data_IF_052793979246
#
_entry.id   IF_052793979246
#
_cell.length_a   1.000
_cell.length_b   1.000
_cell.length_c   1.000
_cell.angle_alpha   90.00
_cell.angle_beta   90.00
_cell.angle_gamma   90.00
#
_symmetry.space_group_name_H-M   'P 1'
#
loop_
_entity.id
_entity.type
_entity.pdbx_description
1 polymer ?
#
# COMPACT_ATOMS: atom_id res chain seq x y z
N UNK A 1 19.19 -17.04 23.08
CA UNK A 1 19.99 -16.48 22.66
C UNK A 1 19.76 -15.66 21.64
N UNK A 2 18.99 -14.13 22.16
CA UNK A 2 18.72 -12.98 21.17
C UNK A 2 19.63 -12.77 19.82
N UNK A 3 18.57 -13.30 18.55
CA UNK A 3 19.08 -12.76 17.73
C UNK A 3 19.32 -11.20 17.39
N UNK A 4 20.49 -10.42 17.09
CA UNK A 4 20.21 -9.33 16.95
C UNK A 4 19.68 -8.57 15.52
N UNK A 5 19.24 -7.17 15.86
CA UNK A 5 18.44 -6.93 14.42
C UNK A 5 19.82 -6.57 13.57
N UNK A 6 20.28 -7.03 12.40
CA UNK A 6 20.81 -6.67 10.95
C UNK A 6 21.28 -5.24 11.45
N UNK A 7 20.10 -4.21 11.50
CA UNK A 7 20.60 -2.27 11.45
C UNK A 7 21.14 -1.93 13.13
N UNK A 8 20.95 -3.02 13.91
CA UNK A 8 21.81 -2.94 15.11
C UNK A 8 22.92 -3.35 15.36
N UNK A 9 23.40 -4.62 14.71
CA UNK A 9 24.78 -5.01 14.38
C UNK A 9 25.26 -3.63 13.30
N UNK A 10 24.94 -3.22 12.18
CA UNK A 10 25.42 -2.04 11.48
C UNK A 10 25.83 -0.94 12.19
N UNK A 11 24.59 -0.72 12.84
CA UNK A 11 24.84 0.50 13.62
C UNK A 11 26.16 0.44 14.94
N UNK A 12 26.35 -0.39 15.26
CA UNK A 12 27.10 -1.08 16.96
C UNK A 12 28.58 -0.70 16.00
N UNK A 13 28.99 -1.65 15.18
CA UNK A 13 29.97 -1.84 14.35
C UNK A 13 30.42 -1.03 13.39
N UNK A 14 29.37 -0.41 13.03
CA UNK A 14 29.91 0.40 11.56
C UNK A 14 29.98 2.29 12.07
N UNK A 15 29.07 2.41 12.54
CA UNK A 15 28.55 3.99 13.10
C UNK A 15 28.61 4.48 13.82
N UNK A 16 29.61 3.76 15.09
CA UNK A 16 30.29 4.48 16.51
C UNK A 16 31.83 5.02 16.20
N UNK A 17 32.13 5.84 17.13
CA UNK A 17 33.64 6.10 17.19
C UNK A 17 34.20 5.34 18.76
N UNK A 18 35.49 4.73 18.27
CA UNK A 18 36.17 3.78 19.57
C UNK A 18 36.36 4.87 20.76
N UNK A 19 36.61 6.31 20.65
CA UNK A 19 37.18 6.88 21.13
C UNK A 19 36.68 8.10 22.42
N UNK A 20 34.82 8.03 21.98
CA UNK A 20 33.84 8.49 22.36
C UNK A 20 32.43 7.37 22.83
N UNK A 21 32.76 6.43 22.24
CA UNK A 21 31.94 5.48 21.72
C UNK A 21 30.50 5.92 21.86
N UNK A 22 30.19 7.11 21.37
CA UNK A 22 29.04 7.73 20.61
C UNK A 22 29.05 7.69 19.00
N UNK A 23 28.20 8.11 18.37
CA UNK A 23 28.03 8.21 16.90
C UNK A 23 28.62 8.81 15.81
N UNK A 24 29.60 8.79 15.27
CA UNK A 24 30.37 9.27 14.29
C UNK A 24 29.57 10.50 13.98
N UNK A 25 30.52 11.75 14.43
CA UNK A 25 30.21 13.05 14.03
C UNK A 25 31.36 13.97 13.30
N UNK A 26 31.03 14.25 12.02
CA UNK A 26 31.98 14.42 11.15
C UNK A 26 33.05 13.44 11.08
N UNK A 27 32.55 12.10 10.64
CA UNK A 27 33.87 11.04 10.51
C UNK A 27 35.30 11.25 9.72
N UNK A 28 36.22 11.36 10.29
CA UNK A 28 37.62 11.12 9.57
C UNK A 28 38.10 10.02 9.72
N UNK A 29 38.43 9.88 8.67
CA UNK A 29 39.63 8.47 7.89
C UNK A 29 41.18 8.86 8.43
N UNK A 30 41.34 8.03 9.18
CA UNK A 30 42.91 7.47 9.19
C UNK A 30 43.62 6.72 8.15
N UNK A 31 44.62 6.55 7.26
CA UNK A 31 45.08 6.09 6.06
C UNK A 31 44.52 4.75 6.38
N UNK A 32 44.57 3.75 7.86
CA UNK A 32 44.79 2.78 8.05
C UNK A 32 43.23 2.53 8.49
N UNK A 33 42.39 3.14 7.53
CA UNK A 33 40.74 3.23 7.15
C UNK A 33 39.90 3.12 8.49
N UNK A 34 40.77 3.59 9.53
CA UNK A 34 39.53 3.58 11.20
C UNK A 34 39.04 5.40 10.98
N UNK A 35 38.35 5.46 11.37
CA UNK A 35 37.08 6.68 12.11
C UNK A 35 36.87 6.56 13.17
N UNK A 36 36.78 8.21 13.38
CA UNK A 36 36.43 9.04 14.53
C UNK A 36 36.05 10.15 14.31
N UNK A 37 35.45 11.18 15.29
CA UNK A 37 35.34 12.28 15.20
C UNK A 37 35.87 12.73 15.04
N UNK A 38 35.42 13.88 14.38
CA UNK A 38 36.57 15.04 14.20
C UNK A 38 37.31 15.65 15.51
N UNK A 39 36.47 16.18 16.23
CA UNK A 39 36.53 16.62 17.57
C UNK A 39 37.44 15.43 18.73
N UNK A 40 37.19 14.15 18.86
CA UNK A 40 37.43 13.58 19.47
C UNK A 40 39.33 13.21 18.40
N UNK A 41 39.28 13.41 17.19
CA UNK A 41 40.88 13.14 16.90
C UNK A 41 41.77 14.78 17.22
N UNK A 42 40.97 15.68 17.35
CA UNK A 42 41.53 17.16 17.56
C UNK A 42 41.77 17.10 19.05
N UNK A 43 41.26 16.37 19.81
CA UNK A 43 41.36 16.02 21.40
C UNK A 43 42.99 15.11 21.33
N UNK A 44 43.40 14.02 20.51
CA UNK A 44 44.19 13.34 20.58
C UNK A 44 45.26 13.99 20.09
N UNK A 45 45.36 15.16 19.21
CA UNK A 45 46.30 15.53 18.17
C UNK A 45 46.77 17.13 19.16
N UNK A 46 45.99 17.34 20.03
CA UNK A 46 46.73 18.42 21.00
C UNK A 46 47.68 18.08 22.24
N UNK A 47 47.99 16.74 21.47
CA UNK A 47 49.34 15.97 22.86
C UNK A 47 50.52 15.78 22.25
N UNK A 48 50.38 15.70 20.59
CA UNK A 48 51.52 15.06 19.82
C UNK A 48 52.06 16.33 18.28
N UNK A 49 53.34 16.36 18.09
CA UNK A 49 53.31 17.63 17.00
C UNK A 49 53.61 17.04 15.54
N UNK A 50 53.40 15.71 15.57
CA UNK A 50 54.10 15.50 14.13
C UNK A 50 53.07 14.03 13.72
N UNK A 51 52.92 13.01 14.58
CA UNK A 51 52.25 11.92 14.55
C UNK A 51 51.63 11.57 15.44
N UNK A 52 50.43 11.15 14.96
CA UNK A 52 48.90 10.05 15.57
C UNK A 52 49.31 8.74 15.26
N UNK A 53 49.09 8.13 16.34
CA UNK A 53 49.00 6.56 16.39
C UNK A 53 47.03 6.07 16.45
N UNK A 54 47.16 5.56 15.90
CA UNK A 54 45.36 5.25 15.32
C UNK A 54 45.14 4.22 16.67
N UNK A 55 44.14 4.77 17.60
CA UNK A 55 43.71 3.92 18.88
C UNK A 55 43.33 2.89 18.22
N UNK A 56 42.83 2.11 17.23
CA UNK A 56 42.22 0.84 17.00
C UNK A 56 43.32 -0.22 16.93
N UNK A 57 43.96 0.34 15.54
CA UNK A 57 45.28 -0.40 14.96
C UNK A 57 47.12 0.00 15.88
N UNK A 58 47.09 0.88 16.63
CA UNK A 58 48.23 1.73 16.70
C UNK A 58 49.27 2.06 15.53
N UNK A 59 48.18 1.56 13.93
CA UNK A 59 49.13 2.38 12.70
C UNK A 59 49.83 3.89 12.96
N UNK A 60 51.00 4.51 12.97
CA UNK A 60 51.41 5.80 12.81
C UNK A 60 51.14 6.49 11.67
N UNK A 61 50.49 7.65 11.90
CA UNK A 61 50.26 8.53 10.52
C UNK A 61 51.12 9.69 10.82
N UNK A 62 51.05 10.24 9.70
CA UNK A 62 51.93 11.71 9.73
C UNK A 62 50.46 12.42 10.15
N UNK A 63 50.35 13.68 11.05
CA UNK A 63 49.07 14.84 10.62
C UNK A 63 49.72 15.91 9.74
N UNK A 64 48.15 15.49 8.69
CA UNK A 64 48.71 16.64 7.75
C UNK A 64 48.47 18.25 8.37
N UNK A 65 49.14 18.62 7.27
CA UNK A 65 49.78 20.42 7.38
C UNK A 65 48.28 21.30 8.25
N UNK A 66 47.50 20.95 7.93
CA UNK A 66 45.98 21.43 7.71
C UNK A 66 45.06 20.81 9.89
N UNK A 67 46.19 19.70 9.94
CA UNK A 67 45.63 19.24 11.05
C UNK A 67 44.52 18.44 11.03
N UNK A 68 43.46 17.89 11.77
CA UNK A 68 42.73 17.17 11.85
C UNK A 68 42.08 17.02 10.41
N UNK A 69 41.59 18.17 9.81
CA UNK A 69 41.04 18.76 8.49
C UNK A 69 41.59 18.28 7.22
N UNK A 70 43.03 17.94 7.35
CA UNK A 70 43.66 17.71 6.45
C UNK A 70 43.26 15.90 6.02
N UNK A 71 42.43 15.43 7.04
CA UNK A 71 42.18 14.01 6.71
C UNK A 71 40.65 13.42 6.24
N UNK A 72 40.67 12.57 5.27
CA UNK A 72 39.16 12.95 4.41
C UNK A 72 38.50 12.08 5.16
N UNK A 73 37.07 13.00 5.18
CA UNK A 73 36.08 12.71 5.71
C UNK A 73 35.52 11.23 5.04
N UNK A 74 34.56 10.12 5.78
CA UNK A 74 34.37 9.36 5.23
C UNK A 74 32.65 9.61 5.09
N UNK A 75 32.23 10.36 3.57
CA UNK A 75 31.01 10.78 3.15
C UNK A 75 29.86 9.46 2.89
N UNK A 76 30.39 8.35 3.04
CA UNK A 76 29.51 6.73 2.82
C UNK A 76 29.31 6.70 4.58
N UNK A 77 30.08 6.61 5.31
CA UNK A 77 29.67 6.39 7.34
C UNK A 77 28.94 8.05 7.34
N UNK A 78 28.69 8.78 7.39
CA UNK A 78 27.95 9.77 7.23
C UNK A 78 26.92 9.49 6.58
N UNK A 79 26.54 9.01 5.27
CA UNK A 79 25.27 8.47 4.49
C UNK A 79 24.62 6.97 5.54
N UNK A 80 25.57 6.35 6.40
CA UNK A 80 24.99 5.19 6.93
C UNK A 80 24.45 5.73 8.68
N UNK A 81 24.95 6.61 8.73
CA UNK A 81 24.81 7.17 10.44
C UNK A 81 23.53 8.07 10.26
N UNK A 82 23.05 8.72 8.68
CA UNK A 82 21.72 9.35 9.02
C UNK A 82 21.05 8.20 8.31
N UNK A 83 20.67 7.13 7.59
CA UNK A 83 20.16 6.05 6.99
C UNK A 83 19.76 5.50 8.56
N UNK A 84 20.64 4.79 9.65
CA UNK A 84 20.52 4.32 10.70
C UNK A 84 19.24 5.10 11.48
N UNK A 85 19.89 6.66 11.35
CA UNK A 85 19.07 7.16 12.27
C UNK A 85 17.55 7.29 11.93
N UNK A 86 17.26 7.57 10.64
CA UNK A 86 15.94 8.04 9.73
C UNK A 86 15.51 6.37 10.26
N UNK A 87 15.88 4.78 10.21
CA UNK A 87 15.36 4.05 10.13
C UNK A 87 14.84 3.80 11.48
N UNK A 88 15.91 3.92 13.16
CA UNK A 88 15.55 4.50 14.23
C UNK A 88 14.47 4.69 14.74
N UNK A 89 14.54 6.43 13.94
CA UNK A 89 13.34 7.11 14.21
C UNK A 89 11.87 6.77 13.56
N UNK A 90 12.04 6.13 12.35
CA UNK A 90 10.81 5.08 11.97
C UNK A 90 10.61 4.49 13.02
N UNK A 91 11.09 3.35 13.82
CA UNK A 91 11.05 2.08 14.61
C UNK A 91 10.29 2.52 15.92
N UNK A 92 11.33 3.94 16.54
CA UNK A 92 10.51 4.76 17.68
C UNK A 92 9.37 5.09 17.60
N UNK A 93 9.09 5.60 16.58
CA UNK A 93 7.64 6.23 16.48
C UNK A 93 6.64 5.41 16.00
N UNK A 94 7.10 4.05 15.04
CA UNK A 94 6.04 2.77 15.64
C UNK A 94 6.05 2.31 16.83
N UNK A 95 7.38 1.76 17.25
CA UNK A 95 7.46 1.17 19.18
C UNK A 95 6.88 2.34 19.61
N UNK A 96 6.30 3.18 20.12
CA UNK A 96 5.73 4.07 20.51
C UNK A 96 4.06 4.66 20.48
N UNK A 97 4.12 4.67 18.82
CA UNK A 97 2.67 4.10 18.65
C UNK A 97 1.73 2.85 19.02
N UNK A 98 3.00 1.95 19.01
CA UNK A 98 1.79 0.31 19.43
C UNK A 98 1.93 0.51 20.80
N UNK A 99 2.56 0.93 21.70
CA UNK A 99 2.58 0.59 23.08
C UNK A 99 1.73 2.01 24.01
N UNK A 100 1.16 2.80 23.58
CA UNK A 100 0.55 4.24 24.04
C UNK A 100 -0.52 4.39 23.24
N UNK A 101 -1.10 3.65 22.76
CA UNK A 101 -2.71 3.63 22.85
C UNK A 101 -3.03 3.46 23.94
N UNK A 102 -2.98 3.75 25.19
CA UNK A 102 -3.85 4.30 26.25
C UNK A 102 -4.95 4.87 25.76
N UNK A 103 -6.14 4.29 25.27
CA UNK A 103 -7.54 4.93 25.08
C UNK A 103 -7.88 5.80 25.09
N UNK A 104 -7.51 6.98 24.67
CA UNK A 104 -7.98 8.63 24.58
C UNK A 104 -9.01 7.89 23.87
N UNK A 105 -10.88 8.37 24.56
CA UNK A 105 -11.79 8.25 23.62
C UNK A 105 -11.83 8.84 22.43
N UNK A 106 -11.56 7.95 21.10
CA UNK A 106 -11.50 8.32 20.31
C UNK A 106 -12.55 8.11 19.19
N UNK A 107 -13.15 9.44 18.88
CA UNK A 107 -14.85 9.36 18.76
C UNK A 107 -14.64 8.09 17.38
N UNK A 108 -15.40 7.07 17.53
CA UNK A 108 -15.80 5.86 16.58
C UNK A 108 -16.32 6.40 15.86
N UNK A 109 -15.95 6.50 14.03
CA UNK A 109 -16.40 7.07 13.14
C UNK A 109 -17.54 5.72 12.70
N UNK A 110 -18.67 5.65 12.52
CA UNK A 110 -19.75 4.32 12.26
C UNK A 110 -20.36 4.84 10.88
N UNK A 111 -20.78 4.12 10.12
CA UNK A 111 -21.47 4.15 8.61
C UNK A 111 -22.77 4.46 9.11
N UNK A 112 -23.54 5.64 8.45
CA UNK A 112 -24.52 5.73 8.69
C UNK A 112 -25.88 5.05 8.10
N UNK A 113 -27.16 4.98 9.33
CA UNK A 113 -27.94 4.28 8.53
C UNK A 113 -28.24 3.77 7.60
N UNK A 114 -28.51 5.41 6.83
CA UNK A 114 -28.90 5.01 5.51
C UNK A 114 -28.30 5.45 4.77
N UNK A 115 -28.05 5.61 3.70
CA UNK A 115 -27.19 6.70 2.52
C UNK A 115 -28.07 7.63 2.44
N UNK A 116 -26.69 8.40 2.29
CA UNK A 116 -26.97 9.57 1.68
C UNK A 116 -27.50 10.28 0.57
N UNK A 117 -26.68 9.77 -0.08
CA UNK A 117 -26.80 10.05 -1.80
C UNK A 117 -26.99 8.80 -2.85
N UNK A 118 -27.54 8.93 -3.62
CA UNK A 118 -27.82 7.74 -4.38
C UNK A 118 -27.58 7.54 -5.83
N UNK A 119 -26.32 7.49 -6.48
CA UNK A 119 -26.02 7.87 -7.90
C UNK A 119 -26.01 6.40 -8.95
N UNK A 120 -27.12 7.15 -9.92
CA UNK A 120 -27.60 5.66 -10.76
C UNK A 120 -26.74 5.87 -12.17
N UNK A 121 -26.31 4.95 -12.48
CA UNK A 121 -24.92 5.07 -13.80
C UNK A 121 -26.18 4.17 -15.00
N UNK A 122 -27.52 4.55 -15.09
CA UNK A 122 -28.06 3.60 -15.95
C UNK A 122 -27.90 3.33 -17.38
N UNK A 123 -27.00 2.51 -17.70
CA UNK A 123 -26.99 1.93 -19.01
C UNK A 123 -27.00 0.49 -18.83
N UNK A 124 -28.10 0.01 -19.52
CA UNK A 124 -27.92 -1.41 -19.52
C UNK A 124 -27.06 -2.11 -20.20
N UNK A 125 -25.76 -1.81 -21.00
CA UNK A 125 -25.19 -2.62 -21.84
C UNK A 125 -23.84 -2.60 -20.84
N UNK A 126 -23.65 -2.22 -19.97
CA UNK A 126 -22.62 -1.90 -18.72
C UNK A 126 -22.79 -2.99 -17.39
N UNK A 127 -21.86 -3.59 -17.37
CA UNK A 127 -21.66 -4.15 -15.60
C UNK A 127 -20.75 -3.39 -14.80
N UNK A 128 -20.63 -3.42 -13.58
CA UNK A 128 -19.35 -2.30 -12.96
C UNK A 128 -18.74 -3.70 -12.28
N UNK A 129 -17.19 -3.24 -12.56
CA UNK A 129 -16.52 -4.34 -11.75
C UNK A 129 -15.62 -4.03 -10.98
N UNK A 130 -15.03 -2.10 -10.40
CA UNK A 130 -14.38 -1.48 -9.83
C UNK A 130 -14.72 -0.16 -9.66
N UNK A 131 -14.58 0.38 -8.82
CA UNK A 131 -14.81 2.03 -8.56
C UNK A 131 -13.80 2.46 -7.71
N UNK A 132 -13.57 3.76 -8.47
CA UNK A 132 -12.15 4.85 -7.39
C UNK A 132 -12.28 6.11 -7.38
N UNK A 133 -12.13 6.45 -6.46
CA UNK A 133 -11.99 8.05 -6.01
C UNK A 133 -11.07 8.91 -6.42
N UNK A 134 -11.30 10.19 -7.54
CA UNK A 134 -9.81 10.91 -7.67
C UNK A 134 -9.99 12.02 -6.38
N UNK A 135 -9.03 12.62 -5.76
CA UNK A 135 -9.52 13.97 -4.65
C UNK A 135 -9.64 15.04 -5.09
N UNK A 136 -10.26 15.17 -6.06
CA UNK A 136 -11.23 15.80 -6.17
C UNK A 136 -12.66 16.10 -6.29
N UNK A 137 -13.17 14.60 -5.26
CA UNK A 137 -14.37 13.93 -5.69
C UNK A 137 -15.16 13.86 -7.19
N UNK A 138 -14.28 13.94 -7.92
CA UNK A 138 -14.75 12.40 -9.04
C UNK A 138 -14.58 11.21 -8.86
N UNK A 139 -15.11 10.49 -9.47
CA UNK A 139 -15.51 8.85 -9.47
C UNK A 139 -15.26 8.55 -10.31
N UNK A 140 -14.05 7.38 -11.14
CA UNK A 140 -13.96 6.50 -11.86
C UNK A 140 -14.46 5.23 -11.65
N UNK A 141 -15.17 4.63 -12.71
CA UNK A 141 -15.77 3.27 -12.52
C UNK A 141 -15.39 2.47 -13.97
N UNK A 142 -14.71 1.31 -13.41
CA UNK A 142 -14.51 0.50 -14.87
C UNK A 142 -15.22 -0.63 -14.54
N UNK A 143 -15.33 -1.62 -16.21
CA UNK A 143 -16.31 -2.51 -15.77
C UNK A 143 -16.38 -2.67 -17.42
N UNK A 144 -17.58 -4.17 -18.03
CA UNK A 144 -17.19 -4.20 -19.25
C UNK A 144 -18.65 -3.99 -20.07
N UNK A 145 -18.80 -4.35 -21.46
CA UNK A 145 -19.93 -4.20 -21.73
C UNK A 145 -20.81 -5.22 -22.06
N UNK A 146 -22.30 -5.30 -22.35
CA UNK A 146 -23.03 -6.58 -21.76
C UNK A 146 -22.60 -7.56 -23.41
N UNK A 147 -22.70 -6.98 -24.42
CA UNK A 147 -21.89 -7.89 -25.54
C UNK A 147 -20.67 -8.62 -25.72
N UNK A 148 -19.61 -8.42 -24.38
CA UNK A 148 -19.01 -9.11 -24.01
C UNK A 148 -17.54 -8.16 -25.23
N UNK A 149 -17.77 -7.49 -25.71
CA UNK A 149 -16.82 -6.75 -26.65
C UNK A 149 -15.58 -5.83 -26.36
N UNK A 150 -15.95 -5.29 -25.05
CA UNK A 150 -15.58 -4.04 -24.91
C UNK A 150 -15.63 -4.00 -23.29
N UNK A 151 -14.17 -3.27 -23.05
CA UNK A 151 -13.93 -2.43 -21.53
C UNK A 151 -13.90 -1.27 -21.65
N UNK A 152 -14.61 -0.67 -20.18
CA UNK A 152 -14.56 0.79 -20.56
C UNK A 152 -14.47 1.31 -19.09
N UNK A 153 -13.50 2.60 -19.14
CA UNK A 153 -13.58 3.59 -18.52
C UNK A 153 -14.49 5.12 -17.89
N UNK A 154 -15.36 5.46 -16.94
CA UNK A 154 -16.03 6.40 -17.49
C UNK A 154 -15.71 6.85 -15.86
N UNK A 155 -15.84 8.63 -15.89
CA UNK A 155 -15.27 9.62 -15.07
C UNK A 155 -16.65 10.10 -14.90
N UNK A 156 -17.41 9.94 -13.67
CA UNK A 156 -18.86 11.03 -13.21
C UNK A 156 -18.48 12.07 -12.47
N UNK A 157 -19.29 12.80 -12.48
CA UNK A 157 -19.08 13.94 -11.14
C UNK A 157 -20.04 13.41 -9.91
N UNK A 158 -20.28 13.72 -8.66
CA UNK A 158 -20.97 13.37 -7.38
C UNK A 158 -22.71 13.55 -7.89
N UNK A 159 -23.07 13.94 -8.91
CA UNK A 159 -23.93 14.44 -9.03
C UNK A 159 -24.65 13.06 -9.90
N UNK A 160 -23.70 12.25 -10.55
CA UNK A 160 -23.93 10.85 -11.42
C UNK A 160 -23.59 11.95 -12.87
N UNK A 161 -23.34 12.96 -13.32
CA UNK A 161 -23.04 13.37 -14.90
C UNK A 161 -21.49 12.95 -14.96
N UNK A 162 -21.47 12.05 -16.09
CA UNK A 162 -20.62 11.75 -16.89
C UNK A 162 -19.85 12.60 -17.62
N UNK A 163 -18.64 12.68 -16.94
CA UNK A 163 -17.37 13.85 -17.49
C UNK A 163 -16.83 13.54 -18.85
N UNK A 164 -16.41 11.84 -18.52
CA UNK A 164 -15.58 11.26 -19.55
C UNK A 164 -15.71 9.97 -20.11
N UNK A 165 -15.77 9.34 -20.78
CA UNK A 165 -15.42 8.11 -21.58
C UNK A 165 -14.28 7.41 -22.05
N UNK A 166 -14.60 6.15 -21.78
CA UNK A 166 -13.02 5.16 -22.74
C UNK A 166 -13.77 4.37 -22.90
N UNK A 167 -13.89 3.88 -23.94
CA UNK A 167 -14.58 2.47 -24.23
C UNK A 167 -13.31 1.90 -24.99
N UNK A 168 -12.88 0.38 -24.47
CA UNK A 168 -11.45 -0.05 -25.23
C UNK A 168 -11.95 -1.90 -25.31
N UNK A 169 -12.31 -1.82 -27.04
CA UNK A 169 -12.80 -2.99 -27.62
C UNK A 169 -11.34 -3.78 -27.33
N UNK A 170 -11.85 -5.01 -26.86
CA UNK A 170 -10.86 -5.84 -26.73
C UNK A 170 -11.34 -7.67 -27.98
N UNK A 171 -10.31 -7.96 -28.31
CA UNK A 171 -10.13 -9.52 -29.06
C UNK A 171 -10.43 -10.44 -28.09
N UNK A 172 -10.42 -10.37 -26.62
CA UNK A 172 -10.55 -11.55 -26.04
C UNK A 172 -12.20 -11.65 -25.59
N UNK A 173 -12.28 -13.02 -25.02
CA UNK A 173 -13.66 -13.47 -24.78
C UNK A 173 -13.60 -12.89 -23.02
N UNK A 174 -14.55 -11.94 -23.04
CA UNK A 174 -14.83 -11.41 -21.36
C UNK A 174 -13.53 -9.96 -20.74
N UNK A 175 -13.94 -9.21 -21.49
CA UNK A 175 -12.76 -7.85 -20.71
C UNK A 175 -12.93 -7.47 -19.45
N UNK A 176 -12.96 -7.99 -18.22
CA UNK A 176 -13.77 -7.78 -16.76
C UNK A 176 -12.29 -6.70 -16.57
N UNK A 177 -12.65 -5.51 -16.74
CA UNK A 177 -11.57 -4.26 -16.12
C UNK A 177 -12.16 -3.72 -14.66
N UNK A 178 -11.05 -3.76 -14.02
CA UNK A 178 -10.29 -3.12 -12.55
C UNK A 178 -9.67 -2.32 -12.59
N UNK A 179 -9.79 -1.15 -11.89
CA UNK A 179 -8.79 0.22 -11.41
C UNK A 179 -8.86 0.72 -9.76
N UNK A 180 -8.07 1.44 -10.12
CA UNK A 180 -7.80 1.78 -8.07
C UNK A 180 -6.61 3.69 -8.89
N UNK A 181 -7.51 4.12 -8.02
CA UNK A 181 -6.51 5.40 -8.21
C UNK A 181 -5.16 5.16 -7.94
N UNK A 182 -4.12 6.25 -8.54
CA UNK A 182 -2.34 5.89 -8.29
C UNK A 182 -1.98 7.18 -7.54
N UNK A 183 -2.15 8.34 -8.46
CA UNK A 183 -1.83 9.47 -7.83
C UNK A 183 -1.97 10.60 -8.86
N UNK A 184 -2.32 11.76 -8.33
CA UNK A 184 -2.93 13.14 -8.89
C UNK A 184 -4.20 12.77 -9.90
N UNK A 185 -3.57 12.69 -11.18
CA UNK A 185 -4.88 12.42 -12.05
C UNK A 185 -4.73 11.22 -13.05
N UNK A 186 -4.00 10.47 -12.30
CA UNK A 186 -3.74 8.90 -12.63
C UNK A 186 -4.44 7.56 -11.70
N UNK A 187 -5.22 6.91 -12.42
CA UNK A 187 -5.96 5.55 -12.38
C UNK A 187 -5.00 4.41 -13.15
N UNK A 188 -4.63 3.52 -12.16
CA UNK A 188 -4.27 2.23 -12.57
C UNK A 188 -5.20 1.43 -13.01
N UNK A 189 -5.49 0.46 -14.00
CA UNK A 189 -6.38 -0.21 -14.73
C UNK A 189 -5.42 -1.44 -15.06
N UNK A 190 -6.17 -2.93 -14.65
CA UNK A 190 -5.88 -4.20 -14.99
C UNK A 190 -7.06 -4.42 -15.45
N UNK A 191 -7.02 -5.47 -16.78
CA UNK A 191 -7.87 -6.16 -17.32
C UNK A 191 -7.26 -7.22 -17.96
N UNK A 192 -8.70 -8.12 -18.07
CA UNK A 192 -8.89 -9.25 -18.51
C UNK A 192 -8.16 -9.53 -19.97
N UNK A 193 -7.67 -10.62 -20.65
CA UNK A 193 -6.74 -11.75 -19.39
C UNK A 193 -5.29 -10.99 -18.75
N UNK A 194 -5.01 -9.83 -19.21
CA UNK A 194 -3.67 -9.66 -18.73
C UNK A 194 -3.17 -7.92 -19.17
N UNK A 195 -4.02 -7.56 -19.43
CA UNK A 195 -4.05 -6.03 -19.82
C UNK A 195 -3.12 -5.24 -18.64
N UNK A 196 -2.29 -4.27 -18.54
CA UNK A 196 -1.68 -3.42 -17.87
C UNK A 196 -2.09 -1.91 -18.04
N UNK A 197 -2.65 -0.98 -17.17
CA UNK A 197 -2.69 0.77 -18.54
C UNK A 197 -2.76 1.36 -16.97
N UNK A 198 -2.58 3.32 -17.37
CA UNK A 198 -2.61 4.13 -16.74
C UNK A 198 -3.63 4.86 -17.53
N UNK A 199 -4.87 5.23 -16.96
CA UNK A 199 -5.58 6.25 -17.59
C UNK A 199 -5.69 7.63 -16.83
N UNK A 200 -5.18 8.83 -17.42
CA UNK A 200 -4.97 9.84 -17.13
C UNK A 200 -6.87 11.03 -17.14
N UNK A 201 -7.47 10.93 -15.58
CA UNK A 201 -8.89 12.02 -16.05
C UNK A 201 -8.54 13.17 -16.70
N UNK A 202 -7.61 14.05 -17.04
CA UNK A 202 -7.62 15.22 -17.70
C UNK A 202 -8.27 15.07 -18.69
N UNK A 203 -7.57 14.25 -19.54
CA UNK A 203 -7.49 14.58 -21.19
C UNK A 203 -7.82 13.03 -21.78
N UNK A 204 -8.10 11.94 -20.57
CA UNK A 204 -8.99 10.77 -21.31
C UNK A 204 -7.70 9.83 -22.14
N UNK A 205 -6.49 9.63 -22.07
CA UNK A 205 -6.25 9.61 -22.67
C UNK A 205 -5.59 7.97 -21.91
N UNK A 206 -5.06 6.67 -22.04
CA UNK A 206 -5.17 5.49 -21.56
C UNK A 206 -3.81 4.54 -22.29
N UNK A 207 -2.60 4.67 -21.36
CA UNK A 207 -1.48 3.92 -21.67
C UNK A 207 -1.74 2.63 -21.58
N UNK A 208 -1.44 1.78 -22.23
CA UNK A 208 -1.37 0.04 -21.58
C UNK A 208 0.14 -0.46 -21.94
N UNK A 209 0.49 -2.06 -21.41
CA UNK A 209 0.71 -2.94 -22.12
C UNK A 209 0.40 -4.37 -21.94
N UNK A 210 0.42 -5.58 -21.95
CA UNK A 210 0.08 -6.64 -21.44
C UNK A 210 1.63 -7.57 -21.03
N UNK A 211 0.79 -7.85 -20.00
CA UNK A 211 1.94 -8.88 -18.49
C UNK A 211 2.55 -9.30 -18.98
N UNK A 212 2.29 -10.32 -19.60
CA UNK A 212 2.90 -11.23 -20.54
C UNK A 212 4.43 -10.86 -21.49
N UNK A 213 4.22 -9.54 -21.55
CA UNK A 213 5.44 -9.25 -22.64
C UNK A 213 6.49 -8.25 -21.61
N UNK A 214 5.92 -8.25 -20.57
CA UNK A 214 6.50 -6.96 -19.35
C UNK A 214 7.66 -8.38 -18.39
N UNK A 215 7.04 -9.25 -18.75
CA UNK A 215 7.33 -10.44 -17.19
C UNK A 215 7.61 -11.52 -17.64
N UNK A 216 8.35 -12.44 -17.37
CA UNK A 216 8.96 -13.23 -18.17
C UNK A 216 8.48 -14.87 -17.04
N UNK A 217 7.40 -14.52 -16.33
CA UNK A 217 6.91 -15.51 -15.71
C UNK A 217 5.34 -15.60 -15.28
N UNK A 218 4.41 -14.99 -16.39
CA UNK A 218 3.12 -15.06 -16.20
C UNK A 218 2.84 -16.19 -16.63
N UNK A 219 2.00 -16.94 -16.00
CA UNK A 219 1.01 -18.22 -16.02
C UNK A 219 0.88 -18.09 -17.69
N UNK A 220 0.72 -19.12 -18.52
CA UNK A 220 -0.17 -19.09 -19.66
C UNK A 220 -1.72 -19.71 -19.14
N UNK A 221 -2.54 -18.86 -19.30
CA UNK A 221 -3.67 -18.58 -19.18
C UNK A 221 -4.26 -18.16 -18.20
N UNK A 222 -3.35 -17.50 -17.11
CA UNK A 222 -3.67 -16.35 -16.43
C UNK A 222 -4.23 -15.28 -16.04
N UNK A 223 -5.76 -14.95 -15.60
CA UNK A 223 -6.18 -13.69 -15.52
C UNK A 223 -6.36 -13.10 -14.56
N UNK A 224 -5.90 -12.00 -14.59
CA UNK A 224 -5.86 -10.79 -13.54
C UNK A 224 -7.37 -10.81 -13.27
N UNK A 225 -7.18 -10.48 -11.86
CA UNK A 225 -8.79 -10.73 -10.87
C UNK A 225 -8.67 -9.19 -10.20
N UNK A 226 -7.63 -8.84 -9.46
CA UNK A 226 -7.79 -7.31 -9.07
C UNK A 226 -6.91 -6.21 -9.23
N UNK A 227 -6.44 -5.19 -9.05
CA UNK A 227 -5.42 -4.17 -8.72
C UNK A 227 -5.84 -3.38 -7.46
N UNK A 228 -4.81 -3.41 -6.65
CA UNK A 228 -4.65 -2.11 -5.45
C UNK A 228 -3.51 -1.46 -6.30
N UNK A 229 -2.95 -0.19 -5.35
CA UNK A 229 -2.22 0.78 -5.76
C UNK A 229 -1.14 0.78 -4.19
N UNK A 230 -0.40 1.26 -4.15
CA UNK A 230 0.88 2.16 -3.27
C UNK A 230 0.83 3.39 -3.29
N UNK A 231 0.38 4.37 -2.82
CA UNK A 231 0.52 6.08 -3.49
C UNK A 231 1.68 6.64 -2.93
N UNK A 232 2.36 5.95 -2.28
CA UNK A 232 3.61 6.93 -1.15
C UNK A 232 4.59 6.20 -2.33
N UNK A 233 4.60 5.30 -3.48
CA UNK A 233 5.67 4.69 -4.13
C UNK A 233 5.19 4.67 -5.44
N UNK A 234 3.75 5.23 -5.81
CA UNK A 234 3.36 4.97 -7.13
C UNK A 234 3.21 3.56 -7.44
N UNK A 235 3.34 2.53 -6.53
CA UNK A 235 3.34 0.58 -7.49
C UNK A 235 2.10 0.67 -7.52
N UNK A 236 1.99 -0.15 -8.58
CA UNK A 236 0.37 -0.90 -8.81
C UNK A 236 0.56 -1.97 -8.33
N UNK A 237 -0.04 -3.10 -7.78
CA UNK A 237 -0.11 -4.11 -7.43
C UNK A 237 -1.32 -4.94 -8.32
N UNK A 238 -1.08 -5.54 -8.73
CA UNK A 238 -1.74 -6.64 -9.64
C UNK A 238 -2.05 -8.36 -9.33
N UNK A 239 -3.13 -8.46 -8.31
CA UNK A 239 -3.66 -10.08 -8.25
C UNK A 239 -3.60 -10.91 -9.70
N UNK A 240 -3.28 -12.35 -9.79
CA UNK A 240 -3.70 -13.22 -10.67
C UNK A 240 -4.84 -13.66 -10.15
N UNK A 241 -6.17 -14.54 -11.02
CA UNK A 241 -7.06 -15.43 -10.40
C UNK A 241 -6.68 -16.45 -9.59
N UNK A 242 -7.08 -16.95 -9.06
CA UNK A 242 -6.37 -18.19 -8.33
C UNK A 242 -5.41 -18.23 -7.76
N UNK A 243 -4.28 -17.23 -7.91
CA UNK A 243 -2.78 -17.06 -7.26
C UNK A 243 -2.86 -16.70 -6.11
N UNK A 244 -1.50 -16.98 -5.34
CA UNK A 244 -1.00 -15.93 -4.24
C UNK A 244 -0.18 -15.04 -5.06
N UNK A 245 0.02 -15.15 -6.06
CA UNK A 245 1.41 -14.39 -6.72
C UNK A 245 0.78 -12.71 -6.45
N UNK A 246 1.35 -11.77 -6.52
CA UNK A 246 0.83 -10.45 -6.94
C UNK A 246 2.01 -9.29 -7.45
N UNK A 247 2.03 -9.48 -8.63
CA UNK A 247 2.89 -8.67 -9.80
C UNK A 247 3.04 -7.10 -9.24
N UNK A 248 4.32 -6.71 -8.73
CA UNK A 248 3.94 -5.20 -8.36
C UNK A 248 4.74 -4.50 -9.54
N UNK A 249 4.47 -3.29 -9.80
CA UNK A 249 4.79 -2.52 -11.32
C UNK A 249 4.98 -0.95 -11.11
N UNK A 250 5.50 -0.14 -11.47
CA UNK A 250 5.99 1.53 -11.50
C UNK A 250 4.78 1.87 -12.25
N UNK A 251 5.07 3.01 -11.75
CA UNK A 251 3.86 3.96 -12.92
C UNK A 251 4.26 3.94 -14.81
N UNK A 252 5.34 3.69 -14.90
CA UNK A 252 5.63 3.34 -15.90
C UNK A 252 5.18 2.17 -16.72
N UNK A 253 4.71 1.22 -15.91
CA UNK A 253 4.27 -0.03 -15.89
C UNK A 253 5.21 -0.84 -16.56
N UNK A 254 6.50 -0.58 -15.79
CA UNK A 254 7.28 -1.45 -15.71
C UNK A 254 7.54 -2.57 -14.46
N UNK A 255 7.97 -3.84 -14.43
CA UNK A 255 7.73 -5.03 -13.86
C UNK A 255 9.04 -4.97 -12.71
N UNK A 256 8.59 -4.54 -11.42
CA UNK A 256 9.34 -4.23 -10.55
C UNK A 256 9.76 -5.91 -9.68
N UNK A 257 8.63 -6.70 -9.21
CA UNK A 257 8.70 -7.56 -8.37
C UNK A 257 7.79 -8.61 -8.16
N UNK A 258 8.32 -9.81 -7.91
CA UNK A 258 6.72 -10.47 -7.29
C UNK A 258 6.88 -10.38 -5.68
N UNK A 259 5.55 -10.32 -5.01
CA UNK A 259 5.24 -10.44 -3.41
C UNK A 259 4.48 -12.31 -3.78
N UNK A 260 4.86 -12.80 -3.16
CA UNK A 260 3.93 -13.92 -3.10
C UNK A 260 3.27 -14.02 -1.69
N UNK A 261 1.76 -14.25 -1.30
CA UNK A 261 0.96 -14.50 -0.46
C UNK A 261 0.96 -15.70 0.22
N UNK A 262 0.77 -15.88 1.51
CA UNK A 262 1.44 -17.25 1.98
C UNK A 262 0.03 -18.45 1.92
N UNK A 263 0.73 -19.37 1.76
CA UNK A 263 -0.27 -20.37 1.55
C UNK A 263 -1.72 -20.83 2.03
N UNK A 264 -1.59 -20.32 3.23
CA UNK A 264 -3.13 -20.53 4.11
C UNK A 264 -3.94 -19.36 3.15
N UNK A 265 -4.01 -18.29 2.43
CA UNK A 265 -4.53 -17.79 1.90
C UNK A 265 -4.63 -18.66 0.03
N UNK A 266 -5.92 -18.93 0.19
CA UNK A 266 -6.48 -19.80 -0.68
C UNK A 266 -6.66 -19.50 -1.59
N UNK A 267 -8.08 -18.59 -2.05
CA UNK A 267 -8.35 -17.93 -3.07
C UNK A 267 -8.37 -16.40 -2.94
N UNK A 268 -7.25 -15.57 -3.14
CA UNK A 268 -7.25 -13.93 -3.36
C UNK A 268 -8.23 -13.31 -4.23
N UNK A 269 -9.42 -12.60 -3.72
CA UNK A 269 -10.30 -11.92 -4.60
C UNK A 269 -9.97 -10.19 -4.68
N UNK A 270 -9.81 -9.76 -3.54
CA UNK A 270 -9.53 -8.50 -3.69
C UNK A 270 -8.11 -8.18 -2.66
N UNK A 271 -7.56 -7.53 -3.20
CA UNK A 271 -6.24 -6.39 -2.73
C UNK A 271 -6.72 -5.04 -2.20
N UNK A 272 -6.15 -4.66 -0.99
CA UNK A 272 -6.21 -3.00 -1.04
C UNK A 272 -4.78 -2.79 0.19
N UNK A 273 -3.76 -1.90 -0.51
CA UNK A 273 -3.19 -1.61 0.59
C UNK A 273 -3.17 -0.43 1.69
N UNK A 274 -2.83 -0.72 2.83
CA UNK A 274 -3.71 0.25 4.38
C UNK A 274 -2.03 0.18 5.02
N UNK A 275 -1.86 1.24 5.73
CA UNK A 275 -0.57 1.54 6.73
C UNK A 275 0.72 0.85 6.30
N UNK A 276 1.41 0.95 4.74
CA UNK A 276 2.17 -0.13 4.55
C UNK A 276 1.59 -1.86 4.40
N UNK A 277 0.87 -2.36 4.74
CA UNK A 277 0.24 -3.71 4.62
C UNK A 277 -0.57 -3.92 3.47
N UNK A 278 -0.69 -4.90 3.38
CA UNK A 278 -1.57 -5.62 1.96
C UNK A 278 -2.78 -6.52 3.03
N UNK A 279 -4.07 -5.86 2.90
CA UNK A 279 -5.33 -6.32 3.10
C UNK A 279 -5.47 -6.98 2.20
N UNK A 280 -6.15 -8.53 2.41
CA UNK A 280 -6.70 -9.30 1.22
C UNK A 280 -7.12 -10.47 1.42
N UNK A 281 -8.46 -10.18 1.07
CA UNK A 281 -9.65 -11.27 0.91
C UNK A 281 -9.68 -12.66 0.34
N UNK A 282 -9.75 -13.67 0.99
CA UNK A 282 -9.58 -14.31 0.78
C UNK A 282 -11.25 -15.16 0.90
N UNK A 283 -11.61 -15.43 -0.31
CA UNK A 283 -12.78 -15.34 -0.58
C UNK A 283 -13.38 -17.13 -0.10
N UNK A 284 -12.74 -18.24 -0.59
CA UNK A 284 -12.51 -19.20 -0.06
C UNK A 284 -12.41 -19.98 1.13
N UNK A 285 -11.41 -18.84 1.87
CA UNK A 285 -10.48 -19.16 3.48
C UNK A 285 -11.61 -18.01 4.58
N UNK A 286 -12.48 -17.51 4.13
CA UNK A 286 -13.87 -16.70 4.98
C UNK A 286 -13.16 -15.44 5.79
N UNK A 287 -12.12 -15.08 5.24
CA UNK A 287 -11.44 -14.22 5.91
C UNK A 287 -10.98 -13.29 5.18
N UNK A 288 -10.75 -11.99 5.73
CA UNK A 288 -9.51 -11.29 4.96
C UNK A 288 -8.33 -11.25 6.31
N UNK A 289 -6.91 -11.67 5.18
CA UNK A 289 -5.86 -11.18 5.68
C UNK A 289 -5.15 -9.65 6.04
N UNK A 290 -4.20 -9.49 6.82
CA UNK A 290 -3.41 -8.30 6.83
C UNK A 290 -2.02 -9.18 6.74
N UNK A 291 -1.35 -8.79 5.62
CA UNK A 291 -0.17 -9.56 5.45
C UNK A 291 1.25 -8.13 5.26
N UNK A 292 2.10 -8.50 5.57
CA UNK A 292 3.14 -7.59 4.99
C UNK A 292 3.25 -7.56 3.72
N UNK A 293 4.45 -6.62 3.28
CA UNK A 293 4.76 -6.31 1.94
C UNK A 293 6.27 -6.07 1.77
N UNK A 294 6.85 -6.47 2.86
CA UNK A 294 8.14 -6.21 2.51
C UNK A 294 9.28 -7.96 2.19
N UNK A 295 10.07 -7.34 1.64
CA UNK A 295 10.59 -8.99 0.69
C UNK A 295 10.14 -9.94 -0.41
N UNK A 296 10.46 -11.06 -0.78
CA UNK A 296 9.21 -11.64 -1.38
C UNK A 296 8.45 -12.54 -1.46
N UNK A 297 8.21 -12.89 -0.19
CA UNK A 297 7.37 -13.47 0.31
C UNK A 297 6.57 -12.63 1.62
N UNK A 298 5.51 -12.38 1.38
CA UNK A 298 4.91 -11.57 2.50
C UNK A 298 3.92 -12.64 3.86
N UNK A 299 4.25 -12.33 4.95
CA UNK A 299 3.55 -13.07 6.11
C UNK A 299 2.34 -12.34 6.88
N UNK A 300 1.66 -13.39 7.58
CA UNK A 300 0.14 -12.92 8.05
C UNK A 300 0.45 -12.15 9.44
N UNK A 301 -0.03 -11.03 9.42
CA UNK A 301 0.12 -10.23 10.68
C UNK A 301 -0.88 -10.29 11.29
N UNK A 302 -2.28 -10.04 10.43
CA UNK A 302 -3.69 -9.94 11.17
C UNK A 302 -4.53 -10.40 10.49
N UNK A 303 -5.77 -11.12 10.80
CA UNK A 303 -7.02 -11.38 10.12
C UNK A 303 -8.06 -10.85 10.93
N UNK A 304 -8.95 -10.15 9.84
CA UNK A 304 -10.52 -9.57 10.04
C UNK A 304 -11.27 -11.36 9.93
N UNK A 305 -12.33 -11.64 11.43
CA UNK A 305 -13.28 -12.72 11.18
C UNK A 305 -14.48 -12.07 10.49
N UNK A 306 -14.94 -13.32 9.94
CA UNK A 306 -16.32 -13.26 9.52
C UNK A 306 -17.13 -12.76 10.70
N UNK A 307 -17.85 -11.87 10.88
CA UNK A 307 -18.96 -11.31 11.63
C UNK A 307 -19.56 -12.34 11.69
N UNK A 308 -20.68 -12.02 13.01
CA UNK A 308 -21.62 -13.12 13.72
C UNK A 308 -22.81 -13.12 12.52
N UNK A 309 -22.79 -13.50 11.23
CA UNK A 309 -23.98 -13.56 10.54
C UNK A 309 -24.48 -14.71 10.31
N UNK A 310 -26.02 -14.61 9.91
CA UNK A 310 -27.09 -16.11 10.28
C UNK A 310 -26.88 -16.49 8.94
N UNK A 311 -26.73 -18.01 8.50
CA UNK A 311 -26.42 -17.94 7.47
C UNK A 311 -25.28 -19.28 7.03
N UNK A 312 -25.02 -20.03 6.05
CA UNK A 312 -23.98 -20.63 5.79
C UNK A 312 -23.04 -19.84 4.72
N UNK A 313 -21.62 -19.64 4.68
CA UNK A 313 -20.26 -19.60 4.14
C UNK A 313 -20.57 -17.97 3.52
N UNK A 314 -20.06 -17.70 4.24
CA UNK A 314 -19.62 -15.96 3.90
C UNK A 314 -18.50 -15.98 3.45
N UNK A 315 -18.42 -15.09 2.19
CA UNK A 315 -16.87 -15.19 1.60
C UNK A 315 -16.71 -13.39 1.61
N UNK A 316 -15.41 -12.89 2.29
CA UNK A 316 -15.13 -11.52 1.59
C UNK A 316 -15.44 -11.47 0.60
N UNK A 317 -16.05 -10.34 -0.58
CA UNK A 317 -15.30 -9.93 -1.59
C UNK A 317 -14.96 -8.89 -2.39
N UNK A 318 -14.55 -7.66 -1.43
CA UNK A 318 -13.85 -6.94 -1.66
C UNK A 318 -13.62 -6.13 -0.12
N UNK A 319 -12.87 -5.31 -0.31
CA UNK A 319 -11.97 -4.57 0.97
C UNK A 319 -11.55 -3.69 0.84
N UNK A 320 -11.32 -2.56 1.51
CA UNK A 320 -10.68 -0.87 1.37
C UNK A 320 -10.54 -0.67 2.82
N UNK A 321 -9.49 0.69 2.55
CA UNK A 321 -9.21 1.16 4.01
C UNK A 321 -9.62 2.44 4.02
N UNK A 322 -10.17 3.05 4.80
CA UNK A 322 -9.78 5.04 5.10
C UNK A 322 -8.45 5.31 5.38
N UNK A 323 -8.64 6.64 5.56
CA UNK A 323 -7.74 7.26 5.94
C UNK A 323 -6.92 7.47 7.57
N UNK A 324 -7.90 6.67 8.44
CA UNK A 324 -8.31 6.77 9.74
C UNK A 324 -7.69 5.11 9.99
N UNK A 325 -7.60 4.45 9.17
CA UNK A 325 -6.98 3.03 9.06
C UNK A 325 -8.61 2.06 9.56
N UNK A 326 -9.70 2.62 9.23
CA UNK A 326 -11.02 1.58 9.52
C UNK A 326 -11.32 1.04 8.05
N UNK A 327 -11.44 -0.37 8.38
CA UNK A 327 -11.33 -1.06 7.46
C UNK A 327 -13.27 -2.06 6.70
N UNK A 328 -12.77 -1.62 5.88
CA UNK A 328 -14.50 -2.15 5.67
C UNK A 328 -14.43 -3.28 4.20
N UNK A 329 -15.23 -4.38 4.70
CA UNK A 329 -14.97 -5.84 4.00
C UNK A 329 -16.42 -5.97 3.73
N UNK A 330 -16.91 -6.14 2.19
CA UNK A 330 -18.19 -6.94 1.88
C UNK A 330 -18.00 -8.21 1.87
N UNK A 331 -18.96 -8.81 2.60
CA UNK A 331 -19.42 -10.17 3.03
C UNK A 331 -20.41 -10.73 1.94
N UNK A 332 -20.36 -11.71 1.19
CA UNK A 332 -21.31 -12.41 0.45
C UNK A 332 -21.72 -13.90 0.52
N UNK A 333 -23.09 -14.33 0.98
CA UNK A 333 -23.58 -15.55 0.48
C UNK A 333 -24.55 -15.32 -0.05
N UNK A 334 -25.09 -15.91 -1.66
CA UNK A 334 -26.40 -15.60 -2.00
C UNK A 334 -27.50 -16.29 -1.49
N UNK A 335 -28.60 -15.43 -1.07
CA UNK A 335 -28.37 -13.72 -1.93
C UNK A 335 -28.79 -12.64 -0.74
N UNK A 336 -27.53 -12.77 0.10
CA UNK A 336 -26.85 -11.57 1.02
C UNK A 336 -26.05 -11.26 1.02
N UNK A 337 -26.10 -10.19 0.78
CA UNK A 337 -24.69 -9.15 0.87
C UNK A 337 -24.18 -7.85 2.25
N UNK A 338 -23.24 -8.14 2.50
CA UNK A 338 -23.21 -7.30 4.00
C UNK A 338 -22.02 -6.71 3.76
N UNK A 339 -22.24 -4.90 4.46
CA UNK A 339 -20.39 -4.43 4.52
C UNK A 339 -20.65 -4.10 6.19
N UNK A 340 -19.52 -4.87 6.58
CA UNK A 340 -18.87 -4.89 7.54
C UNK A 340 -17.49 -3.67 8.34
N UNK A 341 -17.68 -2.89 9.27
CA UNK A 341 -16.57 -1.83 9.62
C UNK A 341 -15.63 -2.39 10.77
N UNK A 342 -14.73 -2.97 10.80
CA UNK A 342 -13.77 -3.02 11.58
C UNK A 342 -12.93 -1.79 12.06
N UNK A 343 -12.76 -1.97 12.92
CA UNK A 343 -11.19 -1.23 13.66
C UNK A 343 -9.81 -1.47 12.47
N UNK A 344 -9.18 -0.68 13.20
CA UNK A 344 -7.54 -0.93 12.12
C UNK A 344 -6.79 -2.16 12.64
N UNK A 345 -7.22 -3.01 13.40
CA UNK A 345 -6.23 -4.33 13.69
C UNK A 345 -7.20 -5.60 13.49
N UNK A 346 -8.72 -5.34 13.48
CA UNK A 346 -9.84 -6.52 13.07
C UNK A 346 -10.02 -6.85 14.63
N UNK A 347 -9.73 -6.46 15.69
CA UNK A 347 -10.24 -6.84 17.21
C UNK A 347 -11.79 -6.83 16.84
N UNK A 348 -12.16 -5.68 16.80
CA UNK A 348 -13.27 -5.11 17.15
C UNK A 348 -14.55 -4.89 15.35
N UNK A 349 -15.52 -5.45 15.26
CA UNK A 349 -16.64 -5.36 14.43
C UNK A 349 -17.31 -3.69 14.79
N UNK A 350 -17.42 -2.98 14.02
CA UNK A 350 -17.83 -1.38 14.60
C UNK A 350 -19.22 -1.47 14.24
N UNK A 351 -19.74 -1.70 13.14
CA UNK A 351 -20.96 -1.90 12.21
C UNK A 351 -21.08 -2.67 11.71
N UNK A 352 -22.09 -3.58 11.44
CA UNK A 352 -22.60 -4.33 10.06
C UNK A 352 -23.82 -4.14 9.20
N UNK A 353 -24.08 -3.99 8.18
CA UNK A 353 -25.05 -3.34 7.33
C UNK A 353 -25.10 -4.01 6.44
N UNK A 354 -26.77 -4.72 6.27
CA UNK A 354 -27.39 -5.16 5.00
C UNK A 354 -27.36 -4.81 3.82
N UNK A 355 -26.93 -4.81 2.76
CA UNK A 355 -27.08 -4.13 1.41
C UNK A 355 -27.59 -5.07 0.20
N UNK A 356 -27.83 -4.04 -0.56
CA UNK A 356 -28.19 -4.84 -2.12
C UNK A 356 -27.35 -6.35 -2.39
N UNK A 357 -28.10 -7.40 -2.84
CA UNK A 357 -27.39 -8.30 -3.43
C UNK A 357 -26.14 -8.31 -4.28
N UNK A 358 -26.63 -7.30 -4.77
CA UNK A 358 -25.50 -7.24 -5.80
C UNK A 358 -24.56 -6.32 -5.80
N UNK A 359 -24.41 -5.68 -4.09
CA UNK A 359 -23.32 -4.29 -3.74
C UNK A 359 -22.08 -5.36 -4.52
N UNK A 360 -20.99 -4.80 -4.87
CA UNK A 360 -19.66 -5.64 -5.53
C UNK A 360 -18.20 -5.21 -4.86
N UNK A 361 -17.91 -3.74 -4.80
CA UNK A 361 -16.87 -3.17 -4.88
C UNK A 361 -16.84 -2.16 -3.75
N UNK A 362 -16.29 -1.63 -3.15
CA UNK A 362 -16.32 -0.91 -1.55
C UNK A 362 -15.20 0.32 -1.89
N UNK A 363 -15.04 1.82 -1.78
CA UNK A 363 -13.91 1.97 -1.37
C UNK A 363 -14.43 3.81 -0.97
N UNK A 364 -13.90 4.92 -1.08
CA UNK A 364 -14.14 6.18 -0.26
C UNK A 364 -13.67 7.24 -1.03
N UNK A 365 -14.62 8.56 -1.22
CA UNK A 365 -14.31 9.49 -1.32
C UNK A 365 -13.99 10.73 -0.49
N UNK A 366 -13.24 11.62 -0.80
CA UNK A 366 -13.13 12.38 0.39
C UNK A 366 -14.17 14.02 -0.64
N UNK A 367 -14.84 14.38 -0.08
CA UNK A 367 -16.04 15.22 -0.36
C UNK A 367 -15.61 16.71 0.95
N UNK A 368 -16.39 17.51 0.10
CA UNK A 368 -16.36 19.11 1.35
C UNK A 368 -17.22 18.72 2.90
N UNK A 369 -17.97 17.77 3.05
CA UNK A 369 -18.20 17.11 4.14
C UNK A 369 -17.60 16.27 4.96
N UNK A 370 -16.39 15.71 4.38
CA UNK A 370 -15.92 15.14 4.61
C UNK A 370 -15.11 14.17 3.97
N UNK A 371 -14.64 12.35 4.31
CA UNK A 371 -14.78 11.55 3.54
C UNK A 371 -16.05 10.53 4.10
N UNK A 372 -16.21 9.93 2.51
CA UNK A 372 -17.55 9.27 2.67
C UNK A 372 -17.33 7.75 1.73
N UNK A 373 -17.82 6.62 2.69
CA UNK A 373 -17.89 5.38 2.00
C UNK A 373 -18.90 5.12 0.70
N UNK A 374 -18.06 4.57 -0.56
CA UNK A 374 -18.70 4.33 -1.69
C UNK A 374 -19.25 2.35 -1.81
N UNK A 375 -20.44 2.40 -2.01
CA UNK A 375 -20.62 1.24 -2.34
C UNK A 375 -21.34 1.01 -3.65
N UNK A 376 -20.42 0.51 -4.72
CA UNK A 376 -21.06 0.33 -5.80
C UNK A 376 -21.49 -1.09 -5.94
N UNK A 377 -22.95 -1.04 -7.14
CA UNK A 377 -23.45 -2.93 -7.20
C UNK A 377 -23.10 -2.39 -8.73
N UNK A 378 -22.67 -3.99 -8.95
CA UNK A 378 -22.86 -4.45 -10.39
C UNK A 378 -23.88 -4.25 -11.24
N UNK A 379 -25.03 -5.11 -10.93
CA UNK A 379 -26.24 -5.33 -11.96
C UNK A 379 -27.04 -4.42 -12.08
N UNK A 380 -26.96 -3.15 -11.27
CA UNK A 380 -28.45 -2.47 -10.77
C UNK A 380 -27.20 -0.84 -11.34
N UNK A 381 -25.97 -1.00 -11.37
CA UNK A 381 -25.18 0.16 -12.05
C UNK A 381 -25.09 1.29 -11.30
N UNK A 382 -25.29 1.13 -9.59
CA UNK A 382 -26.29 2.12 -8.94
C UNK A 382 -24.58 1.93 -7.54
N UNK A 383 -24.43 3.56 -7.52
CA UNK A 383 -23.12 3.87 -6.17
C UNK A 383 -23.65 4.52 -5.34
N UNK A 384 -24.06 4.33 -3.96
CA UNK A 384 -24.58 4.35 -2.96
C UNK A 384 -23.32 5.21 -1.85
N UNK A 385 -23.57 6.12 -1.43
CA UNK A 385 -22.72 6.90 -0.52
C UNK A 385 -23.40 6.88 1.00
N UNK A 386 -22.47 6.57 1.82
CA UNK A 386 -22.90 6.37 3.38
C UNK A 386 -21.64 7.51 3.69
N UNK A 387 -22.43 8.14 5.28
CA UNK A 387 -21.80 9.39 5.87
C UNK A 387 -21.31 8.42 6.53
N UNK A 388 -19.93 8.63 7.15
CA UNK A 388 -19.13 8.64 8.44
C UNK A 388 -19.22 9.65 9.45
N UNK A 389 -19.96 8.66 10.46
CA UNK A 389 -20.41 9.91 11.40
C UNK A 389 -19.47 9.33 12.80
N UNK A 390 -19.16 9.87 13.17
CA UNK A 390 -18.39 10.91 14.66
C UNK A 390 -19.15 10.32 15.71
N UNK A 391 -19.30 9.28 16.88
CA UNK A 391 -20.51 8.94 17.85
C UNK A 391 -19.21 10.09 18.75
N UNK A 392 -20.08 11.69 19.53
CA UNK A 392 -19.98 12.00 20.29
C UNK A 392 -19.83 11.18 21.78
#
# INVERSE_FOLDING_TARGET
MATSSPLKDIGDKFCLCSICLEQLKEPKLLPCLHRYCKDCLNSIIQGTYDVIQCPDCRQETQIPTNGVDGFKTDFYSKNLVEYVQIQQSLKSDITVNYKQYSISKTSVTKISENFDTKISIYDPNRYVCSITSIGDGNIVISGYTSDLKASFMIVIDMNGRMLKEKILNTGEILPVRFCKFLSQHKVASVCTPNDIGLYDVRDGSYIKKNISDVISSWPKGRDVSCVATNPVNNHILVGGRNSTDVYVFDDQLNYLHILTLPEMIKRPHDITVSDGHLLVCDNDGEKCFVTTMDGSESKVVGEFMKPNLEGYMFGPTSVYSDKNGLVYVLWKSSPQCYIVQYNHDGSQVLTTRMLDVDAHVVTVVETSQGEKLLVATCDTRTVYLYNLMTED
#
